data_IF_915966803652
#
_entry.id   IF_915966803652
#
_cell.length_a   1.000
_cell.length_b   1.000
_cell.length_c   1.000
_cell.angle_alpha   90.00
_cell.angle_beta   90.00
_cell.angle_gamma   90.00
#
_symmetry.space_group_name_H-M   'P 1'
#
loop_
_entity.id
_entity.type
_entity.pdbx_description
1 polymer ?
#
# COMPACT_ATOMS: atom_id res chain seq x y z
N UNK A 1 28.04 -35.08 -0.33
CA UNK A 1 26.85 -34.03 -1.18
C UNK A 1 26.05 -34.09 0.53
N UNK A 2 25.77 -34.79 1.00
CA UNK A 2 24.63 -34.83 1.95
C UNK A 2 24.58 -33.49 3.20
N UNK A 3 25.78 -33.05 3.58
CA UNK A 3 26.27 -32.29 4.75
C UNK A 3 26.05 -30.66 4.64
N UNK A 4 25.89 -30.66 3.14
CA UNK A 4 25.78 -29.03 2.57
C UNK A 4 23.93 -28.81 2.98
N UNK A 5 23.14 -29.50 2.94
CA UNK A 5 21.68 -28.95 2.86
C UNK A 5 21.45 -29.44 4.26
N UNK A 6 21.83 -29.85 4.62
CA UNK A 6 21.33 -29.91 6.60
C UNK A 6 21.95 -28.45 6.93
N UNK A 7 23.04 -27.54 6.65
CA UNK A 7 23.35 -26.36 7.25
C UNK A 7 22.32 -25.26 7.02
N UNK A 8 21.95 -25.44 5.61
CA UNK A 8 20.80 -24.10 4.94
C UNK A 8 19.53 -24.92 6.17
N UNK A 9 18.81 -25.89 6.51
CA UNK A 9 17.58 -26.20 6.54
C UNK A 9 17.73 -25.44 8.58
N UNK A 10 19.07 -26.01 9.03
CA UNK A 10 18.83 -25.50 10.50
C UNK A 10 19.01 -24.02 10.57
N UNK A 11 19.74 -23.08 9.70
CA UNK A 11 19.51 -22.07 9.88
C UNK A 11 19.01 -21.23 8.80
N UNK A 12 17.60 -21.94 8.53
CA UNK A 12 16.43 -21.68 7.74
C UNK A 12 15.26 -21.87 9.63
N UNK A 13 15.44 -22.58 10.19
CA UNK A 13 14.81 -22.76 10.99
C UNK A 13 15.07 -21.94 12.42
N UNK A 14 16.24 -21.99 12.46
CA UNK A 14 16.56 -20.62 13.53
C UNK A 14 16.27 -19.66 13.23
N UNK A 15 16.03 -19.14 11.85
CA UNK A 15 15.22 -17.42 11.52
C UNK A 15 13.88 -17.66 11.84
N UNK A 16 13.41 -18.61 11.47
CA UNK A 16 11.91 -18.97 11.57
C UNK A 16 11.52 -18.55 12.97
N UNK A 17 12.30 -19.20 13.80
CA UNK A 17 12.02 -19.66 15.72
C UNK A 17 12.26 -17.87 15.76
N UNK A 18 13.39 -17.23 15.77
CA UNK A 18 13.34 -15.81 16.09
C UNK A 18 12.35 -14.96 15.35
N UNK A 19 11.90 -15.10 14.13
CA UNK A 19 11.07 -14.01 13.49
C UNK A 19 9.85 -14.36 14.20
N UNK A 20 9.62 -15.68 14.43
CA UNK A 20 8.12 -16.51 15.63
C UNK A 20 8.10 -15.36 17.19
N UNK A 21 9.53 -15.77 17.61
CA UNK A 21 9.74 -15.05 18.87
C UNK A 21 9.60 -13.24 18.94
N UNK A 22 10.18 -13.19 17.69
CA UNK A 22 9.58 -11.44 17.73
C UNK A 22 8.25 -11.00 17.09
N UNK A 23 7.44 -11.80 16.20
CA UNK A 23 5.83 -11.48 15.72
C UNK A 23 5.37 -11.94 17.38
N UNK A 24 5.64 -12.92 17.72
CA UNK A 24 4.87 -12.81 19.42
C UNK A 24 4.64 -11.91 20.37
N UNK A 25 6.44 -11.52 20.74
CA UNK A 25 6.37 -10.11 21.08
C UNK A 25 6.09 -8.81 20.81
N UNK A 26 5.86 -8.52 19.86
CA UNK A 26 5.24 -7.35 19.30
C UNK A 26 3.20 -7.73 18.87
N UNK A 27 2.82 -9.04 18.66
CA UNK A 27 1.82 -9.41 19.25
C UNK A 27 1.18 -9.03 20.39
N UNK A 28 2.26 -9.17 21.26
CA UNK A 28 1.56 -8.65 23.23
C UNK A 28 2.04 -7.51 23.35
N UNK A 29 3.02 -7.15 22.94
CA UNK A 29 3.56 -5.80 22.77
C UNK A 29 1.88 -4.75 22.02
N UNK A 30 1.51 -4.89 20.83
CA UNK A 30 0.28 -4.50 20.52
C UNK A 30 -0.99 -4.46 21.34
N UNK A 31 -1.33 -5.83 21.95
CA UNK A 31 -2.05 -6.21 22.80
C UNK A 31 -2.65 -5.46 24.05
N UNK A 32 -1.01 -4.79 24.35
CA UNK A 32 -1.24 -3.79 25.88
C UNK A 32 -1.94 -2.91 26.02
N UNK A 33 -2.58 -1.69 24.75
CA UNK A 33 -2.87 -0.84 25.27
C UNK A 33 -4.42 -1.08 24.97
N UNK A 34 -4.78 -1.94 23.66
CA UNK A 34 -5.95 -2.52 24.30
C UNK A 34 -6.40 -3.11 25.48
N UNK A 35 -5.91 -3.73 26.10
CA UNK A 35 -5.84 -4.20 27.91
C UNK A 35 -6.07 -3.29 28.88
N UNK A 36 -5.01 -2.13 28.34
CA UNK A 36 -5.27 -0.78 28.97
C UNK A 36 -6.45 0.14 28.91
N UNK A 37 -7.06 -0.19 27.64
CA UNK A 37 -7.94 0.84 27.60
C UNK A 37 -9.50 -0.16 28.53
N UNK A 38 -9.56 -1.78 28.25
CA UNK A 38 -10.12 -2.49 28.78
C UNK A 38 -10.51 -1.83 30.53
N UNK A 39 -9.42 -2.49 31.05
CA UNK A 39 -9.15 -1.60 32.62
C UNK A 39 -9.25 -0.27 32.57
N UNK A 40 -9.27 0.33 32.11
CA UNK A 40 -9.50 2.21 32.22
C UNK A 40 -11.19 1.75 32.16
N UNK A 41 -12.32 0.83 31.19
CA UNK A 41 -12.80 1.67 31.01
C UNK A 41 -14.18 0.87 32.62
N UNK A 42 -13.24 0.00 33.35
CA UNK A 42 -13.75 -0.52 34.71
C UNK A 42 -12.99 0.79 35.72
N UNK A 43 -12.72 1.62 35.77
CA UNK A 43 -11.61 2.42 36.47
C UNK A 43 -12.73 3.70 36.60
N UNK A 44 -12.50 4.52 37.80
CA UNK A 44 -12.91 5.69 38.10
C UNK A 44 -12.26 6.68 37.30
N UNK A 45 -13.19 7.54 37.55
CA UNK A 45 -11.50 9.09 36.90
C UNK A 45 -10.66 9.17 37.86
N UNK A 46 -11.03 9.34 39.12
CA UNK A 46 -9.52 9.34 40.09
C UNK A 46 -8.82 7.92 40.19
N UNK A 47 -9.02 6.95 39.85
CA UNK A 47 -7.83 6.24 39.86
C UNK A 47 -7.63 6.20 38.03
N UNK A 48 -8.03 6.50 37.23
CA UNK A 48 -7.24 6.75 35.92
C UNK A 48 -6.52 7.81 35.73
N UNK A 49 -6.48 8.86 36.71
CA UNK A 49 -5.25 10.48 36.93
C UNK A 49 -4.25 10.03 38.03
N UNK A 50 -4.70 8.76 38.91
CA UNK A 50 -3.45 8.12 39.95
C UNK A 50 -2.43 7.10 38.95
N UNK A 51 -2.32 6.97 37.77
CA UNK A 51 -1.86 6.73 36.89
C UNK A 51 -2.06 5.41 36.46
N UNK A 52 -1.43 4.48 35.66
CA UNK A 52 -1.32 3.23 35.00
C UNK A 52 -1.74 1.94 35.29
N UNK A 53 -2.68 1.36 35.64
CA UNK A 53 -2.89 0.30 36.27
C UNK A 53 -3.20 -0.88 35.37
N UNK A 54 -2.82 -2.06 35.71
CA UNK A 54 -3.07 -3.65 34.65
C UNK A 54 -4.30 -4.41 35.11
N UNK A 55 -4.95 -3.83 36.66
CA UNK A 55 -6.02 -4.73 37.56
C UNK A 55 -7.43 -4.02 36.90
N UNK A 56 -8.60 -4.97 36.44
CA UNK A 56 -9.52 -3.99 36.65
C UNK A 56 -10.46 -3.75 38.32
N UNK A 57 -10.80 -2.65 38.07
CA UNK A 57 -11.60 -2.17 38.76
C UNK A 57 -13.09 -2.20 39.12
N UNK A 58 -14.12 -2.32 40.09
CA UNK A 58 -15.30 -2.41 40.37
C UNK A 58 -16.45 -1.37 39.91
N UNK A 59 -15.84 -0.38 39.04
CA UNK A 59 -16.70 0.48 38.64
C UNK A 59 -17.52 0.70 37.43
N UNK A 60 -17.44 -0.95 36.70
CA UNK A 60 -17.54 -1.05 35.25
C UNK A 60 -18.91 -0.72 34.78
N UNK A 61 -20.34 -1.35 35.80
CA UNK A 61 -21.33 -0.74 35.67
C UNK A 61 -21.73 0.35 35.67
N UNK A 62 -21.25 1.30 37.07
CA UNK A 62 -21.16 2.66 37.20
C UNK A 62 -20.85 3.53 35.61
N UNK A 63 -19.68 2.98 35.26
CA UNK A 63 -19.56 3.47 34.02
C UNK A 63 -20.54 3.55 32.73
N UNK A 64 -20.86 2.47 32.86
CA UNK A 64 -21.94 1.88 31.81
C UNK A 64 -23.42 2.70 31.97
N UNK A 65 -23.25 2.59 33.15
CA UNK A 65 -24.68 3.30 33.42
C UNK A 65 -24.60 5.00 32.77
N UNK A 66 -23.87 5.58 33.20
CA UNK A 66 -23.48 6.78 32.64
C UNK A 66 -23.24 7.00 31.43
N UNK A 67 -22.17 5.93 30.78
CA UNK A 67 -22.80 6.20 29.27
C UNK A 67 -24.07 5.82 28.40
N UNK A 68 -24.98 5.07 29.07
CA UNK A 68 -26.11 5.02 28.46
C UNK A 68 -27.30 5.94 28.96
N UNK A 69 -27.13 6.41 30.23
CA UNK A 69 -28.01 7.61 30.83
C UNK A 69 -27.44 8.99 30.40
N UNK A 70 -26.51 9.16 30.16
CA UNK A 70 -26.31 10.83 29.66
C UNK A 70 -27.21 11.06 28.45
N UNK A 71 -27.56 12.61 28.61
CA UNK A 71 -28.01 13.06 26.92
C UNK A 71 -26.85 13.06 25.65
N UNK A 72 -26.37 11.79 25.16
CA UNK A 72 -25.43 11.55 24.64
C UNK A 72 -25.77 10.29 23.89
N UNK A 73 -26.29 9.38 22.94
CA UNK A 73 -26.73 8.25 22.24
C UNK A 73 -25.04 8.14 21.70
N UNK A 74 -24.64 6.97 22.53
CA UNK A 74 -23.56 6.20 21.71
C UNK A 74 -24.18 5.44 20.34
N UNK A 75 -25.15 5.09 20.23
CA UNK A 75 -25.30 4.11 18.98
C UNK A 75 -25.84 5.27 17.85
N UNK A 76 -26.28 6.22 18.32
CA UNK A 76 -26.17 7.45 16.54
C UNK A 76 -24.98 7.81 16.87
N UNK A 77 -24.23 8.03 17.25
CA UNK A 77 -22.79 8.26 16.99
C UNK A 77 -21.83 7.31 16.22
N UNK A 78 -21.87 6.18 16.55
CA UNK A 78 -21.71 5.01 15.86
C UNK A 78 -22.12 4.82 14.34
N UNK A 79 -23.90 5.03 14.22
CA UNK A 79 -24.34 5.25 12.84
C UNK A 79 -24.14 6.42 11.69
N UNK A 80 -23.65 7.29 12.59
CA UNK A 80 -22.91 8.42 12.11
C UNK A 80 -22.00 8.27 11.53
N UNK A 81 -20.93 7.80 11.89
CA UNK A 81 -20.03 7.33 12.01
C UNK A 81 -19.77 6.38 10.53
N UNK A 82 -20.51 5.14 10.79
CA UNK A 82 -20.63 4.23 9.61
C UNK A 82 -21.29 4.61 8.48
N UNK A 83 -22.11 5.57 8.46
CA UNK A 83 -22.53 6.44 7.50
C UNK A 83 -21.29 7.26 6.79
N UNK A 84 -20.81 8.26 7.41
CA UNK A 84 -19.39 8.68 6.77
C UNK A 84 -18.67 7.70 6.54
N UNK A 85 -18.03 7.16 6.96
CA UNK A 85 -16.87 6.09 7.14
C UNK A 85 -17.19 5.46 5.65
N UNK A 86 -18.53 4.74 5.61
CA UNK A 86 -19.13 3.89 3.93
C UNK A 86 -19.25 4.72 2.78
N UNK A 87 -20.07 6.17 3.05
CA UNK A 87 -19.79 6.79 2.00
C UNK A 87 -18.85 7.63 1.39
N UNK A 88 -18.24 8.09 2.34
CA UNK A 88 -16.59 8.74 2.09
C UNK A 88 -16.04 7.59 1.03
N UNK A 89 -15.81 6.18 1.21
CA UNK A 89 -15.02 5.48 1.37
C UNK A 89 -14.73 5.07 -0.35
N UNK A 90 -16.38 4.89 -0.30
CA UNK A 90 -16.98 4.38 -1.52
C UNK A 90 -16.77 5.41 -2.96
N UNK A 91 -17.33 6.69 -2.61
CA UNK A 91 -17.25 7.63 -3.36
C UNK A 91 -15.60 8.40 -3.71
N UNK A 92 -14.77 8.38 -2.25
CA UNK A 92 -12.96 8.63 -2.79
C UNK A 92 -12.59 7.75 -3.58
N UNK A 93 -12.77 5.80 -3.32
CA UNK A 93 -12.20 5.14 -3.98
C UNK A 93 -12.88 4.59 -5.42
N UNK A 94 -14.42 5.30 -5.50
CA UNK A 94 -14.82 5.72 -7.12
C UNK A 94 -14.14 6.80 -7.99
N UNK A 95 -14.17 7.63 -7.78
CA UNK A 95 -13.61 8.62 -7.99
C UNK A 95 -12.01 8.74 -7.96
N UNK A 96 -11.14 8.27 -7.50
CA UNK A 96 -9.75 8.27 -7.09
C UNK A 96 -9.61 7.00 -8.10
N UNK A 97 -10.11 6.24 -8.40
CA UNK A 97 -10.01 4.67 -9.56
C UNK A 97 -9.89 4.96 -10.38
N UNK A 98 -11.06 5.97 -11.01
CA UNK A 98 -11.42 6.55 -12.20
C UNK A 98 -10.35 7.50 -12.65
N UNK A 99 -9.69 8.34 -11.71
CA UNK A 99 -8.96 9.50 -11.70
C UNK A 99 -7.42 9.03 -11.91
N UNK A 100 -6.93 7.41 -11.68
CA UNK A 100 -5.95 6.87 -11.93
C UNK A 100 -6.32 6.11 -12.64
N UNK A 101 -6.76 5.67 -13.32
CA UNK A 101 -7.42 5.00 -14.45
C UNK A 101 -7.09 6.02 -15.79
N UNK A 102 -7.98 7.33 -15.55
CA UNK A 102 -7.19 8.27 -16.23
C UNK A 102 -6.34 8.35 -16.71
N UNK A 103 -4.87 8.46 -15.35
CA UNK A 103 -3.93 9.10 -15.75
C UNK A 103 -2.64 8.09 -15.97
N UNK A 104 -3.29 6.67 -16.31
CA UNK A 104 -2.29 5.63 -16.50
C UNK A 104 -2.74 5.15 -18.41
N UNK A 105 -4.02 4.91 -18.90
CA UNK A 105 -4.62 4.51 -19.22
C UNK A 105 -4.79 5.56 -20.94
N UNK A 106 -4.84 6.72 -20.29
CA UNK A 106 -4.70 7.32 -21.41
C UNK A 106 -3.59 8.40 -21.96
N UNK A 107 -3.54 8.75 -23.29
CA UNK A 107 -1.82 10.06 -23.26
C UNK A 107 -2.69 11.08 -23.78
N UNK A 108 -2.23 12.05 -22.78
CA UNK A 108 -2.39 13.63 -22.81
C UNK A 108 -1.20 13.97 -22.47
N UNK A 109 -1.50 15.26 -22.92
CA UNK A 109 0.35 16.35 -23.00
C UNK A 109 0.28 16.84 -21.80
N UNK A 110 -1.13 17.04 -20.86
CA UNK A 110 -0.40 17.53 -19.75
C UNK A 110 -0.43 16.31 -18.27
N UNK A 111 -0.77 15.68 -18.50
CA UNK A 111 -1.10 13.93 -17.41
C UNK A 111 0.31 13.95 -16.61
N UNK A 112 1.29 14.42 -16.92
CA UNK A 112 2.40 14.80 -16.09
C UNK A 112 2.31 15.90 -14.96
N UNK A 113 1.99 16.60 -15.70
CA UNK A 113 1.76 18.22 -14.69
C UNK A 113 0.67 18.01 -14.00
N UNK A 114 -0.41 17.49 -14.31
CA UNK A 114 -1.68 16.64 -13.19
C UNK A 114 -1.30 15.94 -11.93
N UNK A 115 -0.27 14.92 -12.65
CA UNK A 115 -0.09 13.87 -11.56
C UNK A 115 1.29 14.47 -10.18
N UNK A 116 2.05 15.28 -10.74
CA UNK A 116 2.99 16.56 -9.80
C UNK A 116 2.01 17.32 -9.46
N UNK A 117 1.09 17.68 -9.48
CA UNK A 117 -0.05 18.89 -8.82
C UNK A 117 -0.22 17.84 -7.48
N UNK A 118 -1.06 16.66 -7.98
CA UNK A 118 -1.84 15.55 -7.06
C UNK A 118 -0.41 15.61 -5.61
N UNK A 119 0.92 15.36 -6.07
CA UNK A 119 1.96 14.74 -5.35
C UNK A 119 1.94 16.35 -4.30
N UNK A 120 2.16 17.24 -4.99
CA UNK A 120 1.82 18.33 -4.11
C UNK A 120 0.93 18.84 -3.23
N UNK A 121 0.12 18.60 -3.47
CA UNK A 121 -1.37 18.35 -2.67
C UNK A 121 -0.90 17.42 -1.67
N UNK A 122 -0.79 16.53 -1.72
CA UNK A 122 -0.68 15.49 -0.66
C UNK A 122 1.06 15.81 0.07
N UNK A 123 1.59 16.69 -0.21
CA UNK A 123 2.75 17.16 1.00
C UNK A 123 2.38 18.13 2.11
N UNK A 124 1.06 18.81 1.81
CA UNK A 124 0.94 19.41 2.22
C UNK A 124 0.38 18.99 3.69
N UNK A 125 0.42 18.84 5.26
CA UNK A 125 -0.15 18.07 6.11
C UNK A 125 -1.62 18.42 6.68
N UNK A 126 -2.67 17.51 6.32
CA UNK A 126 -3.81 17.43 6.75
C UNK A 126 -4.16 18.45 7.96
N UNK A 127 -3.26 18.19 8.92
CA UNK A 127 -3.87 19.09 9.78
C UNK A 127 -3.02 20.50 10.08
N UNK A 128 -2.87 20.69 9.26
CA UNK A 128 -2.36 22.25 9.10
C UNK A 128 -3.50 22.98 8.37
N UNK A 129 -4.07 22.01 7.27
CA UNK A 129 -5.27 22.68 6.16
C UNK A 129 -6.65 22.40 7.31
N UNK A 130 -7.22 22.01 8.08
CA UNK A 130 -8.10 22.00 8.61
C UNK A 130 -8.83 22.85 9.28
N UNK A 131 -7.75 23.89 9.81
CA UNK A 131 -7.71 25.28 10.25
C UNK A 131 -9.06 26.09 9.20
N UNK A 132 -8.35 25.88 8.06
CA UNK A 132 -8.75 27.12 7.16
C UNK A 132 -10.21 26.64 6.21
N UNK A 133 -10.28 24.91 6.71
CA UNK A 133 -11.12 24.21 6.11
C UNK A 133 -12.57 24.58 6.93
N UNK A 134 -12.12 24.18 8.43
CA UNK A 134 -13.02 24.57 9.43
C UNK A 134 -13.63 26.07 9.02
N UNK A 135 -12.87 27.27 9.09
CA UNK A 135 -13.57 28.56 8.69
C UNK A 135 -14.11 28.38 7.39
N UNK A 136 -14.13 27.73 6.46
CA UNK A 136 -14.47 27.71 5.29
C UNK A 136 -15.94 26.89 5.25
N UNK A 137 -16.09 25.78 5.91
CA UNK A 137 -17.54 25.41 6.05
C UNK A 137 -18.27 26.22 7.32
N UNK A 138 -17.38 27.05 8.10
CA UNK A 138 -18.35 27.98 9.34
C UNK A 138 -19.35 29.17 8.04
N UNK A 139 -18.56 29.73 7.07
CA UNK A 139 -19.02 30.63 6.34
C UNK A 139 -20.48 30.01 5.47
N UNK A 140 -20.00 29.01 5.36
CA UNK A 140 -21.22 27.99 4.40
C UNK A 140 -22.63 27.81 5.15
N UNK A 141 -22.07 27.86 6.30
CA UNK A 141 -23.20 27.28 7.37
C UNK A 141 -23.34 26.01 7.24
N UNK A 142 -22.51 25.02 6.89
CA UNK A 142 -22.22 23.51 7.15
C UNK A 142 -21.93 22.96 8.24
N UNK A 143 -21.95 23.40 9.20
CA UNK A 143 -21.17 22.83 10.72
C UNK A 143 -21.64 22.45 11.25
N UNK A 144 -22.95 21.70 11.41
CA UNK A 144 -24.23 20.99 12.00
C UNK A 144 -24.32 20.02 11.31
N UNK A 145 -24.02 19.95 9.83
CA UNK A 145 -23.81 18.22 8.82
C UNK A 145 -22.81 17.37 8.84
N UNK A 146 -22.88 16.48 8.04
CA UNK A 146 -22.30 15.48 8.07
C UNK A 146 -21.27 15.81 6.33
N UNK A 147 -21.77 16.88 5.66
CA UNK A 147 -21.34 17.10 4.58
C UNK A 147 -19.81 17.47 4.42
N UNK A 148 -19.28 17.93 5.05
CA UNK A 148 -17.85 18.46 5.41
C UNK A 148 -17.16 17.54 5.83
N UNK A 149 -17.33 16.74 6.16
CA UNK A 149 -16.99 15.12 6.30
C UNK A 149 -16.45 14.08 4.99
N UNK A 150 -17.60 14.41 3.89
CA UNK A 150 -17.89 13.78 3.09
C UNK A 150 -16.84 14.49 1.21
N UNK A 151 -16.85 15.30 1.98
CA UNK A 151 -16.39 16.08 0.89
C UNK A 151 -14.92 16.13 0.72
N UNK A 152 -14.40 16.50 1.32
CA UNK A 152 -13.03 16.35 1.30
C UNK A 152 -12.09 15.06 0.96
N UNK A 153 -13.25 13.79 1.46
CA UNK A 153 -12.83 12.26 1.31
C UNK A 153 -12.77 12.22 -0.11
N UNK A 154 -13.38 12.32 -0.91
CA UNK A 154 -13.87 12.60 -2.35
C UNK A 154 -12.77 12.66 -3.06
N UNK A 155 -11.74 13.64 -2.76
CA UNK A 155 -10.90 14.61 -3.23
C UNK A 155 -9.74 14.29 -3.07
N UNK A 156 -9.60 12.88 -2.41
CA UNK A 156 -7.97 12.33 -1.77
C UNK A 156 -6.99 12.45 -2.40
N UNK A 157 -5.88 13.24 -2.60
CA UNK A 157 -4.88 12.95 -3.35
C UNK A 157 -4.21 11.68 -2.98
N UNK A 158 -3.97 11.18 -1.90
CA UNK A 158 -3.21 10.17 -1.49
C UNK A 158 -4.14 8.76 -1.85
N UNK A 159 -5.54 8.79 -1.91
CA UNK A 159 -5.78 7.50 -2.74
C UNK A 159 -5.37 7.46 -4.31
N UNK A 160 -5.46 8.33 -4.35
CA UNK A 160 -5.11 8.38 -6.06
C UNK A 160 -3.64 8.36 -6.38
N UNK A 161 -2.91 8.51 -5.59
CA UNK A 161 -1.88 8.15 -5.31
C UNK A 161 -1.10 6.96 -5.65
N UNK A 162 -2.12 5.90 -4.70
CA UNK A 162 -1.76 4.72 -4.05
C UNK A 162 -2.32 3.65 -5.53
N UNK A 163 -3.87 4.13 -6.14
CA UNK A 163 -4.40 3.72 -6.85
C UNK A 163 -3.66 3.84 -8.28
N UNK A 164 -2.82 4.83 -8.55
CA UNK A 164 -2.23 4.53 -9.72
C UNK A 164 -1.01 3.66 -9.19
N UNK A 165 -0.17 3.79 -8.60
CA UNK A 165 0.88 3.11 -8.32
C UNK A 165 0.22 1.71 -8.57
N UNK A 166 -0.64 0.75 -7.62
CA UNK A 166 -1.28 -0.47 -8.06
C UNK A 166 -1.80 -0.95 -9.08
N UNK A 167 -1.96 0.39 -9.69
CA UNK A 167 -2.34 0.18 -11.56
C UNK A 167 -1.11 0.11 -12.09
N UNK A 168 -0.21 0.72 -12.40
CA UNK A 168 1.12 0.25 -13.09
C UNK A 168 2.14 -1.19 -12.74
N UNK A 169 1.36 -1.39 -11.34
CA UNK A 169 2.30 -2.83 -11.01
C UNK A 169 1.66 -3.74 -11.89
N UNK A 170 -0.08 -3.70 -11.67
CA UNK A 170 -0.72 -4.62 -12.05
C UNK A 170 -1.36 -4.62 -13.51
N UNK A 171 -1.18 -3.57 -14.33
CA UNK A 171 -1.71 -3.17 -15.84
C UNK A 171 -0.26 -3.62 -16.07
N UNK A 172 -0.32 -4.99 -17.05
CA UNK A 172 0.55 -5.01 -18.12
C UNK A 172 -0.02 -4.54 -19.16
N UNK A 173 0.66 -4.43 -20.53
CA UNK A 173 0.33 -3.78 -21.72
C UNK A 173 -0.36 -4.89 -22.43
N UNK A 174 0.20 -5.76 -21.87
CA UNK A 174 -0.08 -7.50 -23.14
C UNK A 174 -1.91 -7.44 -22.83
N UNK A 175 -2.11 -7.07 -21.21
CA UNK A 175 -3.60 -7.02 -20.87
C UNK A 175 -4.68 -6.27 -21.34
N UNK A 176 -4.38 -4.98 -21.78
CA UNK A 176 -5.33 -3.98 -22.47
C UNK A 176 -4.89 -4.32 -24.13
N UNK A 177 -4.35 -4.80 -24.29
CA UNK A 177 -3.83 -5.04 -25.80
C UNK A 177 -4.60 -6.00 -26.32
N UNK A 178 -4.36 -7.26 -25.24
CA UNK A 178 -5.52 -8.32 -25.31
C UNK A 178 -6.79 -8.32 -25.25
N UNK A 179 -7.70 -7.33 -24.24
CA UNK A 179 -8.43 -6.65 -24.33
C UNK A 179 -9.09 -5.44 -25.30
N UNK A 180 -8.52 -5.05 -26.45
CA UNK A 180 -8.42 -4.55 -27.63
C UNK A 180 -8.80 -5.37 -28.61
N UNK A 181 -7.83 -6.85 -28.68
CA UNK A 181 -8.04 -7.92 -29.63
C UNK A 181 -9.67 -8.06 -29.27
N UNK A 182 -10.28 -8.45 -28.21
CA UNK A 182 -11.51 -9.12 -27.84
C UNK A 182 -12.23 -7.86 -27.89
N UNK A 183 -12.09 -6.70 -28.45
CA UNK A 183 -13.61 -5.54 -28.60
C UNK A 183 -13.59 -5.12 -27.34
N UNK A 184 -13.01 -5.35 -25.99
CA UNK A 184 -13.30 -4.20 -25.36
C UNK A 184 -12.89 -2.74 -24.69
N UNK A 185 -12.12 -2.72 -25.82
CA UNK A 185 -11.37 -1.12 -25.87
C UNK A 185 -11.97 -0.22 -26.91
N UNK A 186 -12.86 0.16 -27.13
CA UNK A 186 -13.10 1.55 -27.66
C UNK A 186 -12.58 2.39 -27.60
N UNK A 187 -11.14 2.68 -28.51
CA UNK A 187 -10.68 4.27 -28.79
C UNK A 187 -9.51 4.41 -27.23
N UNK A 188 -9.04 3.51 -26.50
CA UNK A 188 -7.93 3.36 -25.61
C UNK A 188 -6.80 3.79 -25.77
N UNK A 189 -6.08 4.81 -26.26
CA UNK A 189 -4.83 5.15 -26.76
C UNK A 189 -3.98 4.69 -25.77
N UNK A 190 -3.54 3.34 -25.45
CA UNK A 190 -2.63 2.83 -24.20
C UNK A 190 -1.36 2.96 -24.66
N UNK A 191 -0.48 4.02 -23.80
CA UNK A 191 1.10 4.10 -23.69
C UNK A 191 1.59 2.98 -24.10
N UNK A 192 1.92 3.13 -25.52
CA UNK A 192 3.38 1.91 -25.25
C UNK A 192 4.29 1.93 -24.30
N UNK A 193 5.05 1.23 -23.35
CA UNK A 193 6.21 1.07 -23.22
C UNK A 193 6.81 2.30 -22.45
N UNK A 194 6.34 2.60 -21.22
CA UNK A 194 7.08 3.30 -20.17
C UNK A 194 8.39 2.93 -19.40
N UNK A 195 8.70 2.21 -20.10
CA UNK A 195 10.03 1.70 -19.34
C UNK A 195 11.26 2.39 -20.22
N UNK A 196 10.94 3.89 -20.78
CA UNK A 196 11.70 4.34 -21.30
C UNK A 196 11.97 6.05 -20.68
N UNK A 197 10.42 6.42 -20.03
CA UNK A 197 10.46 7.86 -19.37
C UNK A 197 11.04 7.97 -18.05
N UNK A 198 11.53 6.97 -17.16
CA UNK A 198 11.95 7.54 -16.08
C UNK A 198 13.69 7.07 -16.31
N UNK A 199 13.71 8.44 -16.75
CA UNK A 199 14.79 8.75 -16.73
C UNK A 199 15.75 9.12 -15.58
N UNK A 200 16.39 8.19 -15.23
CA UNK A 200 17.87 7.84 -14.29
C UNK A 200 18.52 7.41 -15.40
N UNK A 201 19.90 8.06 -15.81
CA UNK A 201 20.93 7.60 -16.79
C UNK A 201 21.84 6.63 -16.08
N UNK A 202 21.20 5.69 -16.21
CA UNK A 202 22.24 4.21 -15.30
C UNK A 202 21.25 3.09 -15.92
N UNK A 203 21.53 2.95 -17.22
CA UNK A 203 21.79 1.70 -18.30
C UNK A 203 22.97 0.98 -16.92
N UNK A 204 22.60 0.18 -16.29
CA UNK A 204 23.11 -1.01 -15.73
C UNK A 204 23.25 -2.45 -17.21
N UNK A 205 24.83 -2.55 -17.26
CA UNK A 205 25.25 -3.22 -18.68
C UNK A 205 24.82 -4.65 -18.54
N UNK A 206 24.16 -5.08 -17.70
CA UNK A 206 23.24 -6.41 -17.58
C UNK A 206 21.92 -6.59 -18.08
N UNK A 207 21.31 -5.57 -18.30
CA UNK A 207 20.06 -5.52 -19.07
C UNK A 207 19.80 -5.50 -20.52
N UNK A 208 20.83 -5.50 -21.15
CA UNK A 208 21.47 -5.69 -22.46
C UNK A 208 21.79 -6.84 -22.70
N UNK A 209 22.31 -8.04 -21.83
CA UNK A 209 22.60 -9.32 -21.89
C UNK A 209 21.33 -9.73 -22.22
N UNK A 210 20.52 -9.84 -21.20
CA UNK A 210 19.11 -10.15 -20.78
C UNK A 210 17.95 -10.18 -22.14
N UNK A 211 18.12 -9.07 -22.45
CA UNK A 211 17.47 -8.72 -24.05
C UNK A 211 17.58 -9.16 -25.31
N UNK A 212 19.24 -9.33 -25.31
CA UNK A 212 19.54 -10.33 -26.48
C UNK A 212 19.31 -11.81 -26.33
N UNK A 213 19.16 -12.72 -24.86
CA UNK A 213 18.94 -13.77 -24.82
C UNK A 213 16.95 -14.23 -25.43
N UNK A 214 16.97 -13.18 -25.35
CA UNK A 214 15.28 -13.03 -25.53
C UNK A 214 14.94 -12.91 -27.03
N UNK A 215 15.88 -12.44 -28.01
CA UNK A 215 15.36 -12.13 -29.39
C UNK A 215 16.76 -13.10 -30.48
N UNK A 216 16.85 -14.35 -30.01
CA UNK A 216 17.62 -15.34 -30.55
C UNK A 216 16.28 -15.67 -31.60
N UNK A 217 16.43 -15.93 -32.65
CA UNK A 217 14.97 -16.87 -33.43
C UNK A 217 14.98 -18.27 -33.62
N UNK A 218 14.51 -18.88 -33.47
CA UNK A 218 14.09 -20.38 -33.47
C UNK A 218 14.49 -20.92 -34.92
N UNK A 219 15.82 -20.59 -35.39
CA UNK A 219 16.29 -21.31 -36.14
C UNK A 219 17.72 -22.13 -35.86
N UNK A 220 17.96 -23.06 -35.39
CA UNK A 220 19.26 -23.65 -35.18
C UNK A 220 18.93 -24.91 -34.36
N UNK A 221 17.89 -25.80 -35.45
CA UNK A 221 17.50 -27.47 -34.97
C UNK A 221 19.04 -28.13 -35.80
N UNK A 222 19.62 -29.04 -34.43
CA UNK A 222 20.51 -30.04 -34.43
C UNK A 222 20.99 -30.74 -36.33
N UNK A 223 22.43 -30.57 -35.98
CA UNK A 223 22.98 -31.84 -35.85
C UNK A 223 24.53 -32.24 -34.66
N UNK A 224 24.75 -33.26 -34.43
CA UNK A 224 26.05 -34.05 -34.23
C UNK A 224 26.78 -33.80 -32.77
N UNK A 225 26.95 -34.22 -31.96
CA UNK A 225 28.10 -35.81 -31.98
C UNK A 225 29.65 -35.09 -31.40
N UNK A 226 29.84 -35.71 -30.47
CA UNK A 226 31.80 -35.95 -30.27
C UNK A 226 32.31 -34.83 -29.70
N UNK A 227 33.14 -35.37 -28.47
CA UNK A 227 34.22 -35.12 -27.79
C UNK A 227 34.10 -34.00 -27.60
N UNK A 228 35.63 -33.63 -26.05
CA UNK A 228 35.95 -34.73 -25.20
C UNK A 228 36.36 -34.42 -23.55
N UNK A 229 36.14 -35.23 -22.90
CA UNK A 229 37.04 -35.38 -22.09
C UNK A 229 38.18 -35.45 -22.28
N UNK A 230 38.96 -35.04 -21.29
CA UNK A 230 41.05 -35.19 -20.77
C UNK A 230 41.78 -34.03 -21.27
N UNK A 231 42.73 -34.07 -20.36
CA UNK A 231 43.39 -34.12 -19.31
C UNK A 231 44.44 -32.77 -19.43
N UNK A 232 44.98 -32.23 -18.48
CA UNK A 232 46.30 -32.58 -18.01
C UNK A 232 47.28 -31.33 -18.82
N UNK A 233 48.14 -31.08 -17.90
CA UNK A 233 49.66 -30.32 -18.62
C UNK A 233 49.73 -29.27 -18.80
N UNK A 234 50.48 -28.13 -18.76
CA UNK A 234 51.71 -27.63 -17.99
C UNK A 234 52.73 -27.07 -18.77
N UNK A 235 53.53 -25.94 -18.70
CA UNK A 235 54.94 -25.78 -18.82
C UNK A 235 54.78 -24.61 -20.50
N UNK A 236 55.49 -23.62 -20.27
CA UNK A 236 56.87 -22.85 -21.23
C UNK A 236 56.62 -21.60 -21.08
N UNK A 237 56.67 -20.29 -20.26
CA UNK A 237 57.86 -19.58 -20.39
C UNK A 237 59.01 -19.83 -20.40
N UNK A 238 60.45 -19.58 -20.94
CA UNK A 238 59.72 -17.62 -21.29
C UNK A 238 60.88 -16.73 -22.35
N UNK A 239 61.19 -15.98 -22.27
CA UNK A 239 62.51 -14.98 -23.09
C UNK A 239 63.05 -15.71 -24.30
#
# INVERSE_FOLDING_TARGET
MQNVRTESRASLQVNRTIVYIVCIALALLSILPFWIMFVNATRSTAEIQSGLSLLPSTHMKTNLDVLLSKSFDPLKGFFNSLIISGFSTLCAVYFSSLTAYALVAYNWKLRQAFFTFILLVMMIPAQASAIGFYKFMYQLHWTNSLLPLILPAIAAPAIVFFMRQYLLSMLSIEMVEAARIDGAGGAVHVQPDRAADHGTGHRHPGDLCFRRQLEQPLHAAHPAHAEGKVHAADYGQPA
#
